data_IF_759978191841
#
_entry.id   IF_759978191841
#
_cell.length_a   1.000
_cell.length_b   1.000
_cell.length_c   1.000
_cell.angle_alpha   90.00
_cell.angle_beta   90.00
_cell.angle_gamma   90.00
#
_symmetry.space_group_name_H-M   'P 1'
#
loop_
_entity.id
_entity.type
_entity.pdbx_description
1 polymer ?
#
# COMPACT_ATOMS: atom_id res chain seq x y z
N UNK A 1 28.27 -4.17 -33.23
CA UNK A 1 29.37 -4.35 -32.63
C UNK A 1 30.03 -4.59 -31.54
N UNK A 2 30.99 -5.02 -31.79
CA UNK A 2 31.97 -4.81 -30.22
C UNK A 2 32.74 -3.83 -29.88
N UNK A 3 32.85 -3.08 -28.88
CA UNK A 3 34.01 -2.25 -28.14
C UNK A 3 33.65 -1.92 -27.28
N UNK A 4 34.37 -0.68 -26.82
CA UNK A 4 33.69 0.40 -25.86
C UNK A 4 33.95 1.76 -27.07
N UNK A 5 32.89 2.52 -26.71
CA UNK A 5 32.60 3.44 -27.43
C UNK A 5 32.80 4.78 -26.14
N UNK A 6 33.51 5.87 -26.33
CA UNK A 6 34.04 6.55 -25.19
C UNK A 6 33.77 8.06 -26.03
N UNK A 7 33.01 9.01 -25.75
CA UNK A 7 32.76 10.70 -25.79
C UNK A 7 32.46 11.28 -25.08
N UNK A 8 32.90 12.91 -25.30
CA UNK A 8 32.39 13.73 -24.30
C UNK A 8 30.85 14.40 -24.74
N UNK A 9 30.66 14.17 -26.09
CA UNK A 9 29.49 14.66 -26.78
C UNK A 9 29.03 13.18 -27.34
N UNK A 10 28.14 12.65 -27.20
CA UNK A 10 27.37 11.75 -28.25
C UNK A 10 26.43 12.33 -28.10
N UNK A 11 26.44 12.91 -29.98
CA UNK A 11 24.54 12.91 -30.94
C UNK A 11 24.94 12.46 -31.78
N UNK A 12 24.67 10.95 -31.60
CA UNK A 12 23.90 10.03 -32.99
C UNK A 12 23.25 9.13 -32.50
N UNK A 13 22.32 8.76 -33.42
CA UNK A 13 21.57 7.26 -33.16
C UNK A 13 22.68 5.65 -33.98
N UNK A 14 22.58 4.86 -32.61
CA UNK A 14 23.77 4.27 -32.81
C UNK A 14 22.97 3.02 -33.22
N UNK A 15 22.65 2.14 -34.35
CA UNK A 15 21.89 0.91 -34.65
C UNK A 15 22.72 -0.07 -35.05
N UNK A 16 22.67 -1.69 -34.26
CA UNK A 16 23.21 -2.04 -34.62
C UNK A 16 22.38 -3.74 -34.40
N UNK A 17 22.46 -4.81 -34.89
CA UNK A 17 21.67 -5.78 -34.71
C UNK A 17 22.15 -6.93 -33.23
N UNK A 18 23.45 -6.08 -33.24
CA UNK A 18 24.18 -7.29 -32.08
C UNK A 18 25.14 -6.04 -31.40
N UNK A 19 25.08 -5.44 -30.02
CA UNK A 19 25.49 -4.37 -29.39
C UNK A 19 26.42 -5.45 -28.31
N UNK A 20 27.73 -5.39 -28.10
CA UNK A 20 28.63 -5.87 -27.27
C UNK A 20 29.87 -5.13 -26.68
N UNK A 21 29.65 -4.26 -25.02
CA UNK A 21 30.71 -3.62 -24.84
C UNK A 21 30.25 -2.56 -23.74
N UNK A 22 30.70 -1.36 -23.72
CA UNK A 22 30.55 -0.36 -22.76
C UNK A 22 30.42 0.80 -23.91
N UNK A 23 29.39 1.68 -23.77
CA UNK A 23 28.83 2.66 -24.23
C UNK A 23 29.20 4.57 -23.14
N UNK A 24 30.12 5.23 -23.30
CA UNK A 24 30.11 5.75 -22.04
C UNK A 24 30.01 7.57 -22.53
N UNK A 25 29.46 8.60 -21.91
CA UNK A 25 29.64 9.48 -22.49
C UNK A 25 29.16 10.66 -21.84
N UNK A 26 30.08 12.23 -21.42
CA UNK A 26 29.52 12.94 -20.57
C UNK A 26 27.76 13.73 -21.27
N UNK A 27 27.71 13.33 -22.23
CA UNK A 27 26.38 13.86 -22.56
C UNK A 27 25.60 13.36 -23.90
N UNK A 28 24.76 12.57 -23.93
CA UNK A 28 24.39 11.67 -24.56
C UNK A 28 22.76 12.10 -25.07
N UNK A 29 22.79 12.28 -26.02
CA UNK A 29 21.62 12.81 -26.95
C UNK A 29 21.03 11.82 -28.16
N UNK A 30 20.08 11.47 -28.64
CA UNK A 30 20.13 10.69 -29.90
C UNK A 30 19.13 9.05 -29.33
N UNK A 31 19.35 8.00 -30.26
CA UNK A 31 18.92 6.98 -30.07
C UNK A 31 20.03 5.93 -29.56
N UNK A 32 19.91 4.89 -29.12
CA UNK A 32 20.91 3.61 -28.89
C UNK A 32 19.54 2.19 -29.35
N UNK A 33 19.74 1.69 -30.68
CA UNK A 33 18.71 0.49 -30.85
C UNK A 33 19.68 -0.69 -31.24
N UNK A 34 19.33 -2.12 -30.78
CA UNK A 34 19.91 -2.61 -31.10
C UNK A 34 19.21 -4.34 -30.73
N UNK A 35 18.79 -5.10 -31.53
CA UNK A 35 17.83 -6.62 -31.50
C UNK A 35 18.37 -7.03 -30.18
N UNK A 36 20.09 -7.48 -29.73
CA UNK A 36 20.53 -8.00 -28.53
C UNK A 36 21.32 -6.55 -27.89
N UNK A 37 21.50 -6.40 -26.77
CA UNK A 37 21.97 -5.70 -26.02
C UNK A 37 22.85 -6.59 -24.98
N UNK A 38 23.81 -6.39 -25.06
CA UNK A 38 24.49 -6.67 -23.72
C UNK A 38 25.68 -6.12 -23.27
N UNK A 39 25.95 -5.12 -22.26
CA UNK A 39 26.76 -4.31 -22.21
C UNK A 39 26.21 -3.21 -21.25
N UNK A 40 27.10 -1.82 -21.06
CA UNK A 40 26.87 -1.17 -20.14
C UNK A 40 26.54 0.42 -21.29
N UNK A 41 25.28 0.93 -20.49
CA UNK A 41 25.64 2.81 -21.24
C UNK A 41 25.45 3.51 -20.21
N UNK A 42 26.32 4.21 -19.82
CA UNK A 42 26.70 5.45 -19.06
C UNK A 42 26.75 6.48 -19.72
N UNK A 43 25.84 7.60 -19.00
CA UNK A 43 26.22 9.34 -19.01
C UNK A 43 25.76 9.74 -18.10
N UNK A 44 26.61 10.64 -17.59
CA UNK A 44 26.26 11.82 -17.09
C UNK A 44 25.17 12.76 -17.29
N UNK A 45 24.90 12.97 -18.64
CA UNK A 45 23.35 13.58 -18.86
C UNK A 45 22.89 13.02 -20.08
N UNK A 46 21.80 12.08 -19.60
CA UNK A 46 20.99 10.97 -20.61
C UNK A 46 19.99 12.08 -21.70
N UNK A 47 19.75 11.90 -22.73
CA UNK A 47 18.75 12.82 -23.04
C UNK A 47 18.31 11.91 -24.47
N UNK A 48 18.34 10.91 -24.49
CA UNK A 48 18.02 9.28 -25.14
C UNK A 48 16.34 8.59 -25.24
N UNK A 49 16.75 7.68 -26.29
CA UNK A 49 15.60 6.66 -26.44
C UNK A 49 17.40 5.20 -26.36
N UNK A 50 17.11 4.19 -25.74
CA UNK A 50 17.34 2.87 -25.47
C UNK A 50 16.51 1.95 -25.97
N UNK A 51 16.44 1.48 -27.00
CA UNK A 51 15.76 0.24 -27.64
C UNK A 51 16.64 -0.91 -27.91
N UNK A 52 16.06 -1.99 -26.79
CA UNK A 52 16.33 -3.53 -27.16
C UNK A 52 15.65 -4.58 -26.86
N UNK A 53 15.36 -5.55 -28.35
CA UNK A 53 14.90 -6.89 -28.36
C UNK A 53 15.24 -7.69 -27.02
N UNK A 54 16.57 -7.73 -26.78
CA UNK A 54 17.01 -8.67 -25.67
C UNK A 54 17.85 -7.20 -25.06
N UNK A 55 18.15 -6.59 -23.78
CA UNK A 55 19.20 -6.23 -23.24
C UNK A 55 19.35 -7.17 -21.81
N UNK A 56 20.61 -7.28 -21.80
CA UNK A 56 21.24 -7.84 -20.43
C UNK A 56 22.51 -7.23 -20.09
N UNK A 57 22.28 -6.13 -19.20
CA UNK A 57 23.14 -5.24 -18.62
C UNK A 57 22.84 -4.19 -17.87
N UNK A 58 23.64 -2.61 -17.86
CA UNK A 58 23.05 -1.70 -16.64
C UNK A 58 23.29 -0.07 -17.74
N UNK A 59 22.01 0.64 -17.56
CA UNK A 59 21.76 1.55 -18.10
C UNK A 59 22.13 2.67 -16.77
N UNK A 60 23.21 3.42 -16.82
CA UNK A 60 23.44 4.23 -15.41
C UNK A 60 23.66 5.96 -15.91
N UNK A 61 23.08 6.77 -15.09
CA UNK A 61 23.56 8.24 -15.62
C UNK A 61 22.84 9.04 -14.47
N UNK A 62 23.79 10.11 -13.93
CA UNK A 62 22.90 10.98 -13.01
C UNK A 62 21.80 12.26 -13.13
N UNK A 63 21.52 12.26 -14.60
CA UNK A 63 20.33 13.33 -14.99
C UNK A 63 19.61 12.29 -16.46
N UNK A 64 18.96 11.64 -15.86
CA UNK A 64 18.41 10.63 -17.27
C UNK A 64 16.97 11.59 -17.61
N UNK A 65 16.52 11.67 -18.48
CA UNK A 65 15.63 12.11 -19.26
C UNK A 65 15.51 11.32 -20.51
N UNK A 66 14.85 9.73 -20.52
CA UNK A 66 15.12 9.14 -21.53
C UNK A 66 13.52 7.98 -21.58
N UNK A 67 13.71 7.48 -22.85
CA UNK A 67 12.79 6.12 -22.95
C UNK A 67 13.79 4.94 -22.86
N UNK A 68 13.69 4.01 -21.72
CA UNK A 68 14.33 2.24 -22.07
C UNK A 68 13.38 1.56 -22.55
N UNK A 69 12.66 1.03 -23.25
CA UNK A 69 12.39 -0.07 -23.93
C UNK A 69 13.09 -1.39 -24.32
N UNK A 70 12.49 -2.15 -23.51
CA UNK A 70 13.12 -3.68 -24.15
C UNK A 70 11.96 -4.79 -23.62
N UNK A 71 11.85 -5.97 -25.27
CA UNK A 71 11.38 -7.13 -25.16
C UNK A 71 11.89 -8.07 -24.02
N UNK A 72 13.01 -8.19 -23.75
CA UNK A 72 13.15 -8.79 -22.17
C UNK A 72 15.14 -7.71 -21.40
N UNK A 73 14.14 -7.39 -20.52
CA UNK A 73 15.36 -6.59 -19.87
C UNK A 73 16.40 -7.38 -18.79
N UNK A 74 17.45 -8.01 -18.35
CA UNK A 74 17.81 -8.82 -17.43
C UNK A 74 19.10 -7.62 -17.37
N UNK A 75 18.67 -6.71 -15.81
CA UNK A 75 19.38 -5.36 -15.73
C UNK A 75 19.45 -4.61 -14.37
N UNK A 76 20.26 -3.41 -14.76
CA UNK A 76 19.91 -2.61 -13.97
C UNK A 76 19.13 -1.44 -14.70
N UNK A 77 18.83 -0.62 -14.14
CA UNK A 77 18.49 1.23 -14.57
C UNK A 77 18.96 2.28 -13.13
N UNK A 78 19.35 2.79 -13.33
CA UNK A 78 20.25 3.76 -12.13
C UNK A 78 20.18 4.61 -12.64
N UNK A 79 19.61 5.96 -11.97
CA UNK A 79 19.76 7.72 -11.73
C UNK A 79 19.52 8.13 -10.51
N UNK A 80 20.66 9.08 -10.53
CA UNK A 80 20.14 10.06 -9.04
C UNK A 80 19.18 11.37 -9.84
N UNK A 81 18.74 11.21 -10.86
CA UNK A 81 17.44 11.88 -11.35
C UNK A 81 16.76 11.39 -12.32
N UNK A 82 16.24 10.67 -12.25
CA UNK A 82 15.17 9.91 -13.44
C UNK A 82 13.78 10.46 -14.07
N UNK A 83 13.56 11.10 -14.87
CA UNK A 83 12.45 11.29 -15.78
C UNK A 83 11.99 10.70 -16.87
N UNK A 84 11.92 9.68 -17.01
CA UNK A 84 11.37 8.60 -18.04
C UNK A 84 10.25 7.80 -18.03
N UNK A 85 10.75 6.63 -18.92
CA UNK A 85 9.77 5.70 -19.27
C UNK A 85 10.50 4.18 -19.15
N UNK A 86 10.60 3.09 -18.53
CA UNK A 86 11.27 2.27 -18.79
C UNK A 86 9.85 0.97 -18.71
N UNK A 87 9.80 0.27 -20.16
CA UNK A 87 9.36 -0.61 -20.46
C UNK A 87 9.99 -2.22 -20.70
N UNK A 88 8.86 -2.62 -20.42
CA UNK A 88 9.53 -4.42 -21.42
C UNK A 88 8.34 -5.46 -21.05
N UNK A 89 8.47 -6.06 -21.82
CA UNK A 89 7.30 -7.54 -21.75
C UNK A 89 7.94 -8.20 -20.39
N UNK A 90 9.15 -8.42 -20.42
CA UNK A 90 9.76 -9.36 -19.11
C UNK A 90 11.02 -8.47 -18.57
N UNK A 91 10.58 -7.76 -17.39
CA UNK A 91 11.94 -6.90 -16.73
C UNK A 91 12.47 -7.79 -15.36
N UNK A 92 13.94 -8.52 -15.47
CA UNK A 92 14.07 -9.16 -14.29
C UNK A 92 15.39 -8.20 -13.95
N UNK A 93 15.26 -7.64 -13.10
CA UNK A 93 16.31 -6.63 -12.59
C UNK A 93 16.07 -5.44 -11.82
N UNK A 94 16.81 -4.49 -11.29
CA UNK A 94 16.49 -3.15 -10.37
C UNK A 94 16.10 -2.48 -10.96
N UNK A 95 15.62 -1.17 -11.12
CA UNK A 95 15.61 0.02 -11.24
C UNK A 95 15.53 0.87 -9.89
N UNK A 96 16.43 1.70 -10.00
CA UNK A 96 16.97 2.40 -8.67
C UNK A 96 17.12 3.85 -9.04
N UNK A 97 16.79 5.30 -7.93
CA UNK A 97 17.21 6.25 -8.34
C UNK A 97 16.51 7.15 -7.01
N UNK A 98 17.34 8.64 -6.82
CA UNK A 98 17.18 9.79 -5.93
C UNK A 98 15.99 9.89 -6.46
N UNK A 99 16.10 10.50 -7.18
CA UNK A 99 14.42 11.31 -7.57
C UNK A 99 13.82 10.51 -8.81
N UNK A 100 13.08 9.80 -8.43
CA UNK A 100 12.33 9.18 -9.48
C UNK A 100 10.58 9.88 -9.85
N UNK A 101 10.67 10.81 -11.25
CA UNK A 101 9.52 10.75 -12.13
C UNK A 101 9.21 9.84 -13.32
N UNK A 102 8.75 9.11 -13.29
CA UNK A 102 8.32 7.96 -14.03
C UNK A 102 7.47 7.38 -14.11
N UNK A 103 7.07 6.29 -15.50
CA UNK A 103 6.23 5.17 -15.17
C UNK A 103 7.14 3.68 -15.41
N UNK A 104 7.24 2.72 -14.49
CA UNK A 104 7.39 1.53 -15.16
C UNK A 104 6.24 0.54 -15.57
N UNK A 105 6.23 0.34 -16.79
CA UNK A 105 5.55 -0.95 -17.42
C UNK A 105 5.87 -2.16 -17.80
N UNK A 106 5.78 -3.14 -17.15
CA UNK A 106 6.07 -4.35 -17.76
C UNK A 106 5.19 -5.41 -17.47
N UNK A 107 5.01 -6.71 -18.57
CA UNK A 107 4.39 -7.56 -18.71
C UNK A 107 4.82 -8.53 -17.57
N UNK A 108 5.70 -8.80 -16.97
CA UNK A 108 6.40 -9.32 -16.27
C UNK A 108 7.54 -9.12 -15.07
N UNK A 109 7.43 -8.30 -14.16
CA UNK A 109 8.18 -7.63 -13.48
C UNK A 109 8.95 -8.58 -12.20
N UNK A 110 10.46 -8.96 -12.38
CA UNK A 110 11.24 -9.72 -11.24
C UNK A 110 12.17 -9.08 -10.78
N UNK A 111 12.18 -8.31 -9.53
CA UNK A 111 13.37 -7.38 -9.27
C UNK A 111 12.32 -6.10 -8.15
N UNK A 112 13.38 -5.06 -8.05
CA UNK A 112 13.07 -4.08 -6.97
C UNK A 112 12.85 -2.71 -8.12
N UNK A 113 12.35 -2.12 -7.80
CA UNK A 113 11.80 -0.25 -8.02
C UNK A 113 12.41 0.22 -6.52
N UNK A 114 13.35 0.81 -6.42
CA UNK A 114 14.11 1.65 -5.67
C UNK A 114 13.88 3.05 -5.43
N UNK A 115 13.68 4.22 -4.71
CA UNK A 115 13.92 5.82 -5.14
C UNK A 115 13.82 6.30 -3.12
N UNK A 116 14.33 7.14 -3.30
CA UNK A 116 13.96 8.41 -2.18
C UNK A 116 12.92 8.85 -2.00
N UNK A 117 12.64 9.73 -3.35
CA UNK A 117 11.57 10.50 -3.72
C UNK A 117 10.63 9.55 -5.06
N UNK A 118 9.49 8.88 -5.03
CA UNK A 118 9.01 8.34 -6.10
C UNK A 118 7.40 9.19 -6.28
N UNK A 119 8.05 9.68 -7.36
CA UNK A 119 6.64 10.12 -8.30
C UNK A 119 6.11 9.32 -9.44
N UNK A 120 5.36 8.12 -8.98
CA UNK A 120 5.78 7.63 -10.15
C UNK A 120 4.21 6.60 -10.27
N UNK A 121 4.09 5.84 -11.71
CA UNK A 121 3.36 4.88 -11.88
C UNK A 121 3.93 3.20 -12.38
N UNK A 122 4.06 2.24 -11.32
CA UNK A 122 4.65 1.34 -11.56
C UNK A 122 2.92 0.34 -12.23
N UNK A 123 3.39 -0.27 -13.31
CA UNK A 123 2.10 -0.97 -13.67
C UNK A 123 3.02 -2.35 -14.27
N UNK A 124 2.33 -3.58 -13.92
CA UNK A 124 2.79 -4.70 -14.52
C UNK A 124 1.77 -5.91 -14.60
N UNK A 125 1.37 -6.71 -15.16
CA UNK A 125 0.51 -8.05 -15.40
C UNK A 125 0.64 -9.03 -13.91
N UNK A 126 1.93 -8.70 -13.42
CA UNK A 126 2.77 -9.59 -12.69
C UNK A 126 3.72 -9.05 -11.93
N UNK A 127 3.40 -8.66 -11.32
CA UNK A 127 4.99 -8.61 -9.79
C UNK A 127 5.74 -9.71 -8.73
N UNK A 128 6.70 -9.50 -9.15
CA UNK A 128 7.03 -10.69 -7.87
C UNK A 128 8.70 -9.65 -7.80
N UNK A 129 8.45 -9.51 -5.77
CA UNK A 129 9.75 -8.84 -5.34
C UNK A 129 9.61 -7.72 -4.60
N UNK A 130 10.30 -6.40 -4.80
CA UNK A 130 10.21 -5.22 -3.62
C UNK A 130 9.50 -4.24 -4.35
N UNK A 131 9.35 -3.14 -4.03
CA UNK A 131 8.83 -1.78 -3.99
C UNK A 131 9.08 -0.68 -3.17
N UNK A 132 10.21 -0.08 -2.89
CA UNK A 132 10.60 0.67 -1.99
C UNK A 132 11.08 2.25 -2.15
N UNK A 133 10.22 2.91 -1.00
CA UNK A 133 10.55 4.22 -1.27
C UNK A 133 10.48 5.21 0.12
N UNK A 134 11.44 6.03 0.42
CA UNK A 134 10.99 6.72 1.48
C UNK A 134 9.81 8.07 1.38
N UNK A 135 9.68 8.22 0.37
CA UNK A 135 8.50 9.15 0.13
C UNK A 135 7.60 8.76 -1.45
N UNK A 136 6.90 7.94 -1.76
CA UNK A 136 5.98 7.17 -2.75
C UNK A 136 4.80 8.28 -3.04
N UNK A 137 4.75 8.82 -3.98
CA UNK A 137 3.27 9.02 -4.41
C UNK A 137 2.98 9.22 -5.88
N UNK A 138 1.90 8.19 -5.96
CA UNK A 138 1.68 7.45 -7.18
C UNK A 138 0.98 5.90 -7.06
N UNK A 139 0.87 5.11 -7.66
CA UNK A 139 0.12 4.20 -8.23
C UNK A 139 1.21 2.73 -8.19
N UNK A 140 1.14 2.03 -7.65
CA UNK A 140 1.31 -0.10 -8.13
C UNK A 140 -0.22 -0.50 -8.29
N UNK A 141 0.02 -0.87 -9.67
CA UNK A 141 -0.97 -1.22 -10.09
C UNK A 141 -0.42 -2.83 -10.62
N UNK A 142 -1.27 -3.92 -10.44
CA UNK A 142 -1.01 -5.33 -11.24
C UNK A 142 -2.55 -6.61 -11.37
N UNK A 143 -2.27 -7.35 -12.11
CA UNK A 143 -3.28 -8.52 -11.74
C UNK A 143 -2.41 -9.27 -10.81
N UNK A 144 -1.31 -9.63 -10.87
CA UNK A 144 -1.02 -10.79 -9.95
C UNK A 144 -0.03 -9.58 -9.05
N UNK A 145 0.21 -9.75 -7.91
CA UNK A 145 1.23 -8.89 -6.63
C UNK A 145 1.74 -10.01 -5.79
N UNK A 146 2.76 -9.91 -5.69
CA UNK A 146 3.82 -11.11 -4.83
C UNK A 146 4.73 -10.45 -4.18
N UNK A 147 4.75 -8.98 -3.30
CA UNK A 147 5.87 -8.38 -3.42
C UNK A 147 5.75 -7.85 -1.93
N UNK A 148 7.06 -7.13 -1.81
CA UNK A 148 7.00 -6.44 -0.36
C UNK A 148 6.78 -4.46 -1.16
N UNK A 149 6.08 -4.03 -0.55
CA UNK A 149 5.84 -2.31 -1.08
C UNK A 149 5.89 -1.83 0.93
N UNK A 150 7.14 -0.64 0.82
CA UNK A 150 7.57 -0.39 1.52
C UNK A 150 7.95 0.89 1.63
N UNK A 151 7.57 1.77 2.47
CA UNK A 151 7.61 3.27 2.37
C UNK A 151 7.40 4.07 3.64
N UNK A 152 8.26 5.24 3.85
CA UNK A 152 8.22 6.42 4.88
C UNK A 152 7.08 6.88 5.21
N UNK A 153 6.61 7.69 3.57
CA UNK A 153 5.37 8.07 3.97
C UNK A 153 4.70 7.81 2.12
N UNK A 154 3.71 6.91 2.01
CA UNK A 154 2.79 6.60 0.78
C UNK A 154 1.49 7.65 0.47
N UNK A 155 1.49 8.19 -0.27
CA UNK A 155 0.08 9.12 -0.58
C UNK A 155 -0.17 8.65 -2.06
N UNK A 156 -1.14 7.75 -2.31
CA UNK A 156 -1.31 6.48 -3.20
C UNK A 156 -1.90 5.23 -3.15
N UNK A 157 -2.09 5.03 -4.27
CA UNK A 157 -2.93 3.73 -4.47
C UNK A 157 -1.95 2.16 -4.90
N UNK A 158 -2.74 1.41 -4.15
CA UNK A 158 -2.02 -0.18 -4.29
C UNK A 158 -3.37 -1.00 -5.18
N UNK A 159 -2.89 -1.63 -5.97
CA UNK A 159 -4.40 -2.24 -6.97
C UNK A 159 -3.96 -3.57 -6.88
N UNK A 160 -4.66 -4.65 -6.90
CA UNK A 160 -4.10 -5.91 -8.11
C UNK A 160 -5.47 -6.85 -7.79
N UNK A 161 -5.83 -7.38 -8.82
CA UNK A 161 -6.28 -8.37 -8.54
C UNK A 161 -6.13 -9.40 -7.59
N UNK A 162 -5.25 -9.99 -7.95
CA UNK A 162 -4.62 -11.38 -6.79
C UNK A 162 -3.32 -11.01 -5.73
N UNK A 163 -3.54 -10.17 -4.51
CA UNK A 163 -2.15 -9.94 -3.89
C UNK A 163 -2.11 -10.50 -2.70
N UNK A 164 -1.22 -11.08 -2.70
CA UNK A 164 -0.29 -11.67 -1.53
C UNK A 164 1.01 -11.21 -1.35
N UNK A 165 0.81 -10.48 -0.56
CA UNK A 165 1.64 -9.19 -0.64
C UNK A 165 2.21 -8.62 1.21
N UNK A 166 3.13 -7.53 1.72
CA UNK A 166 3.57 -7.14 2.49
C UNK A 166 3.17 -5.73 2.21
N UNK A 167 2.57 -4.63 2.47
CA UNK A 167 2.62 -3.55 2.48
C UNK A 167 3.24 -2.32 4.11
N UNK A 168 3.90 -1.87 4.05
CA UNK A 168 4.16 -1.58 5.01
C UNK A 168 4.70 0.23 4.92
N UNK A 169 4.33 0.61 6.02
CA UNK A 169 4.46 2.56 5.75
C UNK A 169 4.63 3.33 7.05
N UNK A 170 5.53 4.00 7.62
CA UNK A 170 5.28 5.31 9.10
C UNK A 170 3.78 5.84 8.70
N UNK A 171 3.42 5.81 7.30
CA UNK A 171 1.85 7.26 7.01
C UNK A 171 1.68 6.95 5.64
N UNK A 172 0.43 6.34 5.51
CA UNK A 172 -0.03 5.60 4.81
C UNK A 172 -1.59 6.80 4.67
N UNK A 173 -1.33 7.76 3.35
CA UNK A 173 -2.34 8.23 2.82
C UNK A 173 -2.75 7.88 1.65
N UNK A 174 -4.18 7.28 1.26
CA UNK A 174 -5.04 6.40 0.12
C UNK A 174 -5.56 5.17 0.16
N UNK A 175 -4.94 4.57 -0.50
CA UNK A 175 -6.19 2.80 -0.93
C UNK A 175 -5.09 1.92 -1.02
N UNK A 176 -5.86 0.42 -0.73
CA UNK A 176 -5.16 -0.64 -0.67
C UNK A 176 -6.25 -1.54 -1.31
N UNK A 177 -6.64 -1.84 -2.46
CA UNK A 177 -7.66 -2.73 -3.26
C UNK A 177 -6.81 -4.05 -3.73
N UNK A 178 -8.51 -4.91 -3.95
CA UNK A 178 -7.45 -6.49 -4.23
C UNK A 178 -8.95 -7.41 -4.08
N UNK A 179 -9.20 -7.81 -5.43
CA UNK A 179 -10.21 -8.62 -5.54
C UNK A 179 -10.02 -10.19 -4.14
N UNK A 180 -8.74 -10.81 -4.46
CA UNK A 180 -7.80 -11.36 -3.26
C UNK A 180 -7.03 -11.26 -2.51
N UNK A 181 -7.05 -10.53 -1.22
CA UNK A 181 -6.10 -10.11 -0.46
C UNK A 181 -5.73 -11.40 0.44
N UNK A 182 -4.18 -11.75 0.47
CA UNK A 182 -3.66 -12.31 1.48
C UNK A 182 -2.72 -11.86 2.27
N UNK A 183 -2.66 -10.87 2.81
CA UNK A 183 -1.35 -10.15 2.91
C UNK A 183 -1.31 -9.48 4.37
N UNK A 184 -0.27 -8.71 5.16
CA UNK A 184 -0.16 -7.79 6.07
C UNK A 184 -0.43 -6.04 5.40
N UNK A 185 -0.44 -5.79 5.80
CA UNK A 185 -0.57 -3.95 6.14
C UNK A 185 -0.77 -3.39 7.52
N UNK A 186 0.47 -3.03 7.48
CA UNK A 186 1.43 -2.37 8.61
C UNK A 186 1.54 -0.72 8.79
N UNK A 187 0.80 0.09 9.85
CA UNK A 187 1.43 1.70 9.51
C UNK A 187 1.15 2.28 10.75
N UNK A 188 2.08 3.18 11.63
CA UNK A 188 1.94 3.98 12.61
C UNK A 188 0.46 4.87 12.31
N UNK A 189 0.45 5.26 11.00
CA UNK A 189 -0.45 6.55 10.41
C UNK A 189 -1.68 6.39 9.21
N UNK A 190 -2.21 5.22 9.00
CA UNK A 190 -2.95 5.40 8.07
C UNK A 190 -4.49 6.00 7.80
N UNK A 191 -4.06 6.89 6.94
CA UNK A 191 -5.50 7.60 6.51
C UNK A 191 -6.09 7.17 5.51
N UNK A 192 -6.97 6.27 4.88
CA UNK A 192 -7.33 5.85 3.79
C UNK A 192 -8.63 4.48 3.64
N UNK A 193 -8.82 3.89 2.67
CA UNK A 193 -9.40 2.51 2.88
C UNK A 193 -8.62 0.95 2.53
N UNK A 194 -8.83 0.30 2.83
CA UNK A 194 -8.69 -1.14 2.66
C UNK A 194 -9.63 -2.03 2.23
N UNK A 195 -10.17 -2.48 1.05
CA UNK A 195 -11.03 -3.12 0.09
C UNK A 195 -10.70 -4.43 -0.67
N UNK A 196 -11.24 -5.28 0.27
CA UNK A 196 -11.54 -6.56 -0.79
C UNK A 196 -12.56 -7.56 -1.11
N UNK A 197 -13.04 -8.61 -1.69
CA UNK A 197 -13.62 -9.45 -1.65
C UNK A 197 -13.74 -10.06 -0.99
N UNK A 198 -12.56 -11.01 -1.12
CA UNK A 198 -11.85 -11.94 -0.27
C UNK A 198 -10.89 -11.14 0.30
N UNK A 199 -10.52 -10.95 2.11
CA UNK A 199 -9.67 -10.35 2.47
C UNK A 199 -9.23 -11.69 3.54
N UNK A 200 -7.77 -12.09 3.63
CA UNK A 200 -7.24 -13.16 4.72
C UNK A 200 -6.30 -12.55 5.15
N UNK A 201 -5.81 -11.30 5.87
CA UNK A 201 -5.24 -10.38 6.35
C UNK A 201 -4.83 -9.85 7.55
N UNK A 202 -4.05 -9.06 7.82
CA UNK A 202 -3.88 -8.80 9.19
C UNK A 202 -3.26 -7.01 9.09
N UNK A 203 -4.32 -5.97 9.76
CA UNK A 203 -4.23 -4.82 9.64
C UNK A 203 -3.55 -4.63 10.77
N UNK A 204 -2.53 -3.91 10.93
CA UNK A 204 -1.90 -3.21 12.06
C UNK A 204 -1.62 -1.76 12.10
N UNK A 205 -2.45 -0.90 12.75
CA UNK A 205 -1.84 0.65 12.73
C UNK A 205 -2.06 1.26 14.46
N UNK A 206 -0.92 2.40 14.35
CA UNK A 206 -1.16 3.13 15.88
C UNK A 206 -2.24 3.49 15.64
N UNK A 207 -2.77 4.73 14.36
CA UNK A 207 -3.51 4.99 14.21
C UNK A 207 -4.21 5.05 13.17
N UNK A 208 -5.55 4.45 12.93
CA UNK A 208 -6.44 4.64 11.70
C UNK A 208 -7.23 5.37 11.70
N UNK A 209 -8.02 5.95 10.26
CA UNK A 209 -8.89 7.07 10.09
C UNK A 209 -9.37 6.98 8.73
N UNK A 210 -10.48 6.08 8.48
CA UNK A 210 -10.42 4.84 7.11
C UNK A 210 -11.84 3.95 7.38
N UNK A 211 -11.80 3.20 6.21
CA UNK A 211 -12.72 2.27 5.99
C UNK A 211 -11.85 0.73 6.05
N UNK A 212 -12.15 -0.28 6.39
CA UNK A 212 -11.83 -1.31 6.09
C UNK A 212 -12.92 -2.10 5.40
N UNK A 213 -13.11 -2.72 4.09
CA UNK A 213 -14.29 -3.42 3.62
C UNK A 213 -14.00 -4.56 3.11
N UNK A 214 -15.09 -5.80 3.36
CA UNK A 214 -14.70 -7.19 2.28
C UNK A 214 -16.19 -7.31 2.12
N UNK A 215 -16.42 -8.17 1.34
CA UNK A 215 -17.34 -9.06 1.23
C UNK A 215 -17.05 -10.13 2.26
N UNK A 216 -16.25 -10.70 2.33
CA UNK A 216 -15.41 -12.64 2.64
C UNK A 216 -14.52 -11.42 3.58
N UNK A 217 -14.36 -11.52 4.53
CA UNK A 217 -13.60 -11.01 5.80
C UNK A 217 -12.85 -12.31 6.68
N UNK A 218 -11.41 -12.94 6.67
CA UNK A 218 -11.19 -13.39 7.48
C UNK A 218 -9.58 -13.08 7.70
N UNK A 219 -9.86 -12.12 8.87
CA UNK A 219 -8.70 -11.08 9.70
C UNK A 219 -8.38 -10.76 10.86
N UNK A 220 -7.37 -10.01 11.04
CA UNK A 220 -7.32 -9.48 12.41
C UNK A 220 -7.30 -8.01 11.83
N UNK A 221 -7.98 -6.96 12.51
CA UNK A 221 -7.54 -5.46 12.53
C UNK A 221 -7.39 -4.85 13.53
N UNK A 222 -6.11 -4.25 13.97
CA UNK A 222 -5.42 -3.64 15.01
C UNK A 222 -5.19 -2.37 15.28
N UNK A 223 -5.72 -1.72 16.02
CA UNK A 223 -5.26 -0.26 15.89
C UNK A 223 -5.21 0.89 16.92
N UNK A 224 -4.24 1.35 17.59
CA UNK A 224 -4.06 2.23 19.25
C UNK A 224 -5.36 3.26 18.73
N UNK A 225 -5.27 3.74 17.66
CA UNK A 225 -7.07 4.75 17.90
C UNK A 225 -7.69 4.87 16.38
N UNK A 226 -8.69 4.25 16.51
CA UNK A 226 -9.47 3.81 15.35
C UNK A 226 -10.11 4.89 15.08
N UNK A 227 -10.65 5.72 14.27
CA UNK A 227 -11.50 6.70 13.30
C UNK A 227 -12.19 6.21 12.18
N UNK A 228 -13.47 5.24 12.38
CA UNK A 228 -13.55 4.31 10.98
C UNK A 228 -14.70 3.51 10.84
N UNK A 229 -14.90 2.67 9.50
CA UNK A 229 -15.74 1.93 9.88
C UNK A 229 -15.15 0.46 9.57
N UNK A 230 -15.42 -0.52 9.70
CA UNK A 230 -14.99 -1.92 9.66
C UNK A 230 -16.12 -2.82 8.67
N UNK A 231 -16.33 -3.16 7.61
CA UNK A 231 -17.48 -3.60 6.75
C UNK A 231 -17.30 -4.72 6.46
N UNK A 232 -18.32 -5.79 6.29
CA UNK A 232 -18.53 -6.92 5.75
C UNK A 232 -19.49 -7.86 5.47
N UNK A 233 -19.90 -8.56 4.18
CA UNK A 233 -20.81 -9.42 4.43
C UNK A 233 -20.74 -10.37 5.49
N UNK A 234 -19.52 -11.24 5.27
CA UNK A 234 -19.49 -12.10 6.18
C UNK A 234 -18.07 -12.18 6.90
N UNK A 235 -18.07 -11.87 7.99
CA UNK A 235 -17.16 -11.45 8.92
C UNK A 235 -16.61 -12.66 9.58
N UNK A 236 -15.45 -13.30 9.99
CA UNK A 236 -14.54 -14.22 11.02
C UNK A 236 -13.34 -13.66 11.43
N UNK A 237 -13.54 -12.81 12.04
CA UNK A 237 -12.66 -11.98 12.38
C UNK A 237 -11.88 -11.62 13.35
N UNK A 238 -10.33 -10.48 14.43
CA UNK A 238 -10.70 -10.09 15.33
C UNK A 238 -10.78 -8.38 15.31
N UNK A 239 -11.41 -7.63 16.00
CA UNK A 239 -11.16 -6.07 15.35
C UNK A 239 -10.58 -5.93 17.24
N UNK A 240 -9.61 -5.12 17.11
CA UNK A 240 -8.91 -4.40 18.61
C UNK A 240 -8.71 -2.73 18.45
N UNK A 241 -9.14 -2.24 18.99
CA UNK A 241 -8.27 -0.93 19.01
C UNK A 241 -8.51 -0.65 20.85
N UNK A 242 -7.38 0.31 21.50
CA UNK A 242 -7.72 1.28 22.49
C UNK A 242 -8.71 2.63 22.66
N UNK A 243 -8.59 3.18 21.52
CA UNK A 243 -10.10 3.84 21.43
C UNK A 243 -10.43 3.99 19.70
N UNK A 244 -11.85 3.15 19.81
CA UNK A 244 -12.40 3.31 18.93
C UNK A 244 -13.97 4.30 18.56
N UNK A 245 -13.57 5.20 17.66
CA UNK A 245 -14.66 5.97 17.23
C UNK A 245 -15.47 6.08 15.84
N UNK A 246 -16.01 5.04 15.71
CA UNK A 246 -16.84 4.39 14.44
C UNK A 246 -17.96 3.52 14.31
N UNK A 247 -17.90 2.18 12.81
CA UNK A 247 -18.86 1.26 13.25
C UNK A 247 -17.95 0.08 13.03
N UNK A 248 -18.79 -1.03 13.47
CA UNK A 248 -18.32 -2.46 13.03
C UNK A 248 -19.62 -2.86 12.54
N UNK A 249 -19.69 -3.12 11.17
CA UNK A 249 -20.98 -3.65 10.46
C UNK A 249 -20.93 -4.90 9.64
N UNK A 250 -21.81 -6.23 9.95
CA UNK A 250 -21.69 -7.37 8.95
C UNK A 250 -22.90 -7.77 8.94
N UNK A 251 -23.71 -8.88 7.80
CA UNK A 251 -24.74 -9.64 7.93
C UNK A 251 -24.61 -10.84 8.65
N UNK A 252 -23.13 -11.38 8.68
CA UNK A 252 -22.98 -12.57 9.27
C UNK A 252 -21.78 -12.33 10.19
N UNK A 253 -21.85 -12.36 11.27
CA UNK A 253 -20.50 -11.77 12.28
C UNK A 253 -20.39 -13.05 12.98
N UNK A 254 -18.92 -13.32 12.93
CA UNK A 254 -17.91 -14.49 13.87
C UNK A 254 -17.04 -13.74 14.35
N UNK A 255 -17.02 -13.10 15.21
CA UNK A 255 -15.82 -12.04 15.44
C UNK A 255 -15.45 -12.45 16.88
N UNK A 256 -14.39 -11.52 17.32
CA UNK A 256 -14.39 -10.91 18.63
C UNK A 256 -14.22 -9.10 18.04
N UNK A 257 -14.85 -8.04 19.02
CA UNK A 257 -14.63 -6.60 18.87
C UNK A 257 -14.31 -6.21 20.29
N UNK A 258 -13.45 -5.89 20.30
CA UNK A 258 -12.64 -5.60 21.68
C UNK A 258 -12.16 -3.81 21.89
N UNK A 259 -12.36 -2.98 22.84
CA UNK A 259 -11.92 -1.93 23.24
C UNK A 259 -11.71 -1.19 24.19
N UNK A 260 -10.69 -0.47 24.95
CA UNK A 260 -10.97 -0.38 26.16
C UNK A 260 -11.88 1.31 26.13
N UNK A 261 -11.98 2.03 24.98
CA UNK A 261 -12.88 3.53 25.13
C UNK A 261 -13.62 3.17 23.44
N UNK A 262 -14.83 2.19 23.27
CA UNK A 262 -16.21 2.55 22.08
C UNK A 262 -17.01 3.64 22.27
N UNK A 263 -16.83 4.50 21.07
CA UNK A 263 -18.08 5.31 20.83
C UNK A 263 -18.33 5.45 19.13
N UNK A 264 -19.57 4.31 19.48
CA UNK A 264 -19.94 3.43 17.97
C UNK A 264 -21.27 3.14 17.77
N UNK A 265 -21.22 2.13 16.42
CA UNK A 265 -22.32 0.89 16.53
C UNK A 265 -21.65 0.16 16.08
N UNK A 266 -21.68 -1.41 17.01
CA UNK A 266 -21.46 -3.07 16.02
C UNK A 266 -22.78 -3.07 15.94
N UNK A 267 -23.49 -3.54 14.36
CA UNK A 267 -24.10 -3.65 13.43
C UNK A 267 -24.54 -5.21 13.32
N UNK A 268 -25.18 -6.16 13.02
CA UNK A 268 -25.11 -7.49 12.25
C UNK A 268 -26.57 -7.91 12.33
N UNK A 269 -27.17 -9.02 11.08
CA UNK A 269 -27.81 -9.86 10.91
C UNK A 269 -27.88 -10.84 11.68
N UNK A 270 -26.97 -11.60 11.94
CA UNK A 270 -26.76 -12.79 12.86
C UNK A 270 -25.10 -12.59 13.53
N UNK A 271 -25.34 -12.92 14.50
CA UNK A 271 -24.05 -12.61 15.79
C UNK A 271 -24.05 -13.49 16.38
N UNK A 272 -22.68 -14.14 16.10
CA UNK A 272 -22.04 -15.20 16.80
C UNK A 272 -20.32 -15.18 17.40
N UNK A 273 -20.67 -13.83 18.42
CA UNK A 273 -19.41 -12.92 18.79
C UNK A 273 -19.64 -12.26 19.89
N UNK A 274 -18.52 -11.91 20.48
CA UNK A 274 -17.91 -11.14 21.83
C UNK A 274 -17.58 -9.68 21.58
N UNK A 275 -18.69 -8.66 22.02
CA UNK A 275 -18.27 -7.44 22.34
C UNK A 275 -17.92 -6.89 23.48
N UNK A 276 -16.19 -6.58 23.29
CA UNK A 276 -16.11 -6.39 25.22
C UNK A 276 -15.24 -5.04 25.18
N UNK A 277 -15.65 -3.71 26.21
CA UNK A 277 -15.30 -2.29 26.76
C UNK A 277 -15.10 -1.92 27.36
N UNK A 278 -14.35 -1.63 28.08
CA UNK A 278 -14.47 -1.06 29.41
C UNK A 278 -15.27 0.14 29.73
N UNK A 279 -15.07 1.04 28.72
CA UNK A 279 -16.02 2.49 28.54
C UNK A 279 -16.77 2.27 27.11
N UNK A 280 -17.72 1.74 27.31
CA UNK A 280 -19.40 1.93 25.75
C UNK A 280 -20.19 3.11 25.78
N UNK A 281 -19.82 4.04 24.94
CA UNK A 281 -20.93 4.88 24.30
C UNK A 281 -21.67 4.42 22.98
N UNK A 282 -21.65 2.85 23.09
CA UNK A 282 -22.05 2.84 21.43
C UNK A 282 -23.17 1.97 21.72
N UNK A 283 -24.15 1.38 20.56
CA UNK A 283 -25.07 0.71 20.60
C UNK A 283 -24.79 -0.55 19.99
N UNK A 284 -24.94 -1.89 20.34
CA UNK A 284 -24.74 -2.91 20.06
C UNK A 284 -25.77 -3.88 19.39
N UNK A 285 -26.26 -3.57 18.41
CA UNK A 285 -27.19 -4.41 17.76
C UNK A 285 -27.07 -5.76 16.73
N UNK A 286 -28.04 -6.34 17.32
CA UNK A 286 -28.22 -7.79 16.22
C UNK A 286 -29.89 -8.34 15.92
N UNK A 287 -29.96 -8.62 14.70
CA UNK A 287 -31.49 -9.50 14.82
C UNK A 287 -31.86 -10.82 15.18
N UNK A 288 -30.59 -11.62 15.27
CA UNK A 288 -30.49 -12.83 15.80
C UNK A 288 -29.09 -12.99 16.65
N UNK A 289 -29.51 -13.19 18.11
CA UNK A 289 -28.20 -13.58 19.15
C UNK A 289 -28.73 -15.26 19.08
N UNK A 290 -27.39 -15.94 19.11
CA UNK A 290 -27.45 -16.93 20.30
C UNK A 290 -27.88 -16.49 21.88
N UNK A 291 -28.58 -16.96 22.87
CA UNK A 291 -29.26 -16.36 23.74
C UNK A 291 -28.03 -16.96 24.76
N UNK A 292 -27.70 -16.50 25.72
CA UNK A 292 -27.00 -16.80 27.48
C UNK A 292 -26.42 -15.19 27.47
N UNK A 293 -25.79 -14.59 26.82
CA UNK A 293 -24.73 -12.88 26.91
C UNK A 293 -26.02 -12.23 26.67
N UNK A 294 -27.40 -11.76 26.04
CA UNK A 294 -28.21 -10.61 26.38
C UNK A 294 -28.67 -10.27 27.23
N UNK A 295 -28.52 -10.49 28.59
CA UNK A 295 -28.72 -10.19 30.21
C UNK A 295 -27.66 -9.00 30.73
N UNK A 296 -26.40 -9.98 30.93
CA UNK A 296 -25.36 -9.56 30.95
C UNK A 296 -24.85 -8.14 30.59
N UNK A 297 -25.09 -8.05 28.76
CA UNK A 297 -24.67 -6.67 28.29
C UNK A 297 -25.71 -5.57 27.96
N UNK A 298 -27.22 -5.87 28.80
CA UNK A 298 -27.93 -5.21 29.23
C UNK A 298 -27.92 -4.59 30.44
N UNK A 299 -27.41 -5.78 31.12
CA UNK A 299 -26.76 -4.99 32.55
C UNK A 299 -25.64 -3.93 32.54
N UNK A 300 -25.14 -4.32 32.00
CA UNK A 300 -23.31 -3.60 31.80
C UNK A 300 -23.77 -1.79 31.08
N UNK A 301 -24.53 -2.16 30.17
CA UNK A 301 -25.25 -0.50 29.24
C UNK A 301 -25.91 0.39 30.40
N UNK A 302 -26.89 -0.72 31.20
CA UNK A 302 -27.97 0.29 32.44
C UNK A 302 -26.78 0.60 33.65
N UNK A 303 -25.93 -0.19 33.53
CA UNK A 303 -24.66 0.42 34.63
C UNK A 303 -23.73 1.38 34.77
N UNK A 304 -23.22 1.27 32.91
CA UNK A 304 -23.00 2.41 32.52
C UNK A 304 -24.14 3.90 32.25
N UNK A 305 -25.33 3.86 31.71
CA UNK A 305 -25.99 5.01 32.07
C UNK A 305 -26.54 5.73 33.58
N UNK A 306 -26.06 4.92 34.54
CA UNK A 306 -26.09 4.98 35.87
C UNK A 306 -25.48 5.78 36.48
N UNK A 307 -24.11 5.30 36.00
CA UNK A 307 -22.79 5.71 36.60
C UNK A 307 -22.52 7.66 35.60
N UNK A 308 -23.12 7.37 34.21
CA UNK A 308 -23.31 8.76 33.86
C UNK A 308 -24.30 9.82 34.17
N UNK A 309 -25.57 9.13 34.89
CA UNK A 309 -26.34 10.24 35.36
C UNK A 309 -26.35 10.59 37.17
N UNK A 310 -25.56 9.79 37.40
CA UNK A 310 -25.09 10.20 38.58
C UNK A 310 -24.10 11.21 38.85
N UNK A 311 -23.37 11.00 37.99
CA UNK A 311 -21.93 12.38 37.73
C UNK A 311 -23.04 12.84 37.30
N UNK A 312 -23.51 13.19 36.50
CA UNK A 312 -24.54 14.49 36.08
C UNK A 312 -25.14 15.09 37.50
N UNK A 313 -25.71 14.62 37.75
CA UNK A 313 -26.41 15.50 39.64
C UNK A 313 -25.94 15.52 40.03
N UNK A 314 -24.36 15.02 40.54
CA UNK A 314 -23.23 16.04 41.37
C UNK A 314 -23.02 16.85 40.90
N UNK A 315 -22.61 17.14 39.42
CA UNK A 315 -22.18 18.26 39.16
C UNK A 315 -23.03 19.27 38.67
N UNK A 316 -24.58 18.74 38.80
CA UNK A 316 -25.36 19.96 38.85
C UNK A 316 -25.36 20.20 40.76
N UNK A 317 -25.79 19.58 41.58
CA UNK A 317 -25.58 20.01 43.21
C UNK A 317 -23.96 21.01 43.51
N UNK A 318 -23.26 20.54 42.83
CA UNK A 318 -22.12 21.48 43.16
C UNK A 318 -22.35 22.91 42.48
N UNK A 319 -23.05 23.21 41.07
CA UNK A 319 -23.04 23.87 40.44
C UNK A 319 -24.70 24.98 41.40
N UNK A 320 -25.46 24.21 41.82
CA UNK A 320 -26.40 24.87 43.07
C UNK A 320 -25.94 25.57 44.51
N UNK A 321 -24.70 24.52 44.84
CA UNK A 321 -24.03 25.21 46.00
C UNK A 321 -23.03 26.23 45.53
N UNK A 322 -22.58 25.82 44.18
CA UNK A 322 -21.58 27.62 44.17
C UNK A 322 -21.90 28.91 43.47
N UNK A 323 -23.82 28.76 43.63
CA UNK A 323 -24.67 29.60 43.50
C UNK A 323 -25.42 30.50 44.56
N UNK A 324 -25.69 29.96 45.84
CA UNK A 324 -25.81 30.13 46.60
C UNK A 324 -24.28 30.67 47.83
#
# INVERSE_FOLDING_TARGET
MKGKANSKKMKSEVDSEKMKGKVDSEKMKGKVDSKKMKGKVDSKKMKSKVDSGKMKGKVDSKKMKSKVDSEKMKGKVDSEKMKSKVDSKKMKGKVDSEKMKSKVDSGKMKGKVDSEKMKSKVDSKKIKGKVDSKKMKGKVDSKKMKSKVDSGKMNGKVDSKKMKSKVDSEKMKGKVNSEKMKNKVDSEKMKGKVDSEKMKSKIDSKKMKGKVDSKKMKSKVDSGKMKGKVDSKKMKSKVGSEKMKGKVDSEKMKSKVDSKKMKGKVDSEKMKSKVDSKKMKSKVNSRKMKDEKQSQLREDERQSRLQENEKQSRLREDEKQSRL
#
